data_IF_443869112941
#
_entry.id   IF_443869112941
#
_cell.length_a   1.000
_cell.length_b   1.000
_cell.length_c   1.000
_cell.angle_alpha   90.00
_cell.angle_beta   90.00
_cell.angle_gamma   90.00
#
_symmetry.space_group_name_H-M   'P 1'
#
loop_
_entity.id
_entity.type
_entity.pdbx_description
1 polymer ?
#
# COMPACT_ATOMS: atom_id res chain seq x y z
N UNK A 1 -23.13 -20.57 -1.36
CA UNK A 1 -21.98 -19.25 -1.29
C UNK A 1 -22.30 -18.73 -0.17
N UNK A 2 -21.23 -18.62 0.92
CA UNK A 2 -20.83 -17.41 2.01
C UNK A 2 -20.65 -16.56 1.19
N UNK A 3 -21.07 -15.77 1.77
CA UNK A 3 -20.13 -13.95 1.34
C UNK A 3 -20.79 -13.74 0.07
N UNK A 4 -20.42 -12.32 0.00
CA UNK A 4 -20.40 -11.60 -1.23
C UNK A 4 -19.67 -11.76 -1.99
N UNK A 5 -19.73 -11.84 -3.08
CA UNK A 5 -18.50 -12.08 -3.93
C UNK A 5 -17.35 -10.14 -3.76
N UNK A 6 -16.37 -10.30 -4.33
CA UNK A 6 -15.69 -9.06 -4.11
C UNK A 6 -16.63 -8.19 -5.25
N UNK A 7 -17.53 -6.61 -5.35
CA UNK A 7 -17.82 -5.91 -5.99
C UNK A 7 -16.91 -6.10 -7.27
N UNK A 8 -17.48 -6.86 -8.42
CA UNK A 8 -17.26 -6.34 -9.75
C UNK A 8 -16.21 -4.93 -10.11
N UNK A 9 -16.19 -4.06 -9.42
CA UNK A 9 -15.49 -2.79 -9.69
C UNK A 9 -14.96 -2.58 -8.62
N UNK A 10 -14.03 -3.28 -7.88
CA UNK A 10 -13.35 -2.37 -6.76
C UNK A 10 -12.37 -1.49 -7.59
N UNK A 11 -12.54 -0.77 -6.92
CA UNK A 11 -11.61 0.72 -7.53
C UNK A 11 -10.89 1.09 -6.62
N UNK A 12 -9.54 0.92 -6.16
CA UNK A 12 -8.45 1.34 -5.90
C UNK A 12 -8.35 3.53 -5.99
N UNK A 13 -8.74 3.81 -6.85
CA UNK A 13 -8.71 5.21 -7.17
C UNK A 13 -8.83 6.13 -6.14
N UNK A 14 -7.73 6.80 -5.36
CA UNK A 14 -7.75 7.75 -4.33
C UNK A 14 -7.58 7.26 -2.99
N UNK A 15 -7.81 5.69 -2.64
CA UNK A 15 -7.80 5.12 -1.91
C UNK A 15 -6.04 5.18 -0.97
N UNK A 16 -5.95 5.33 0.52
CA UNK A 16 -4.86 5.54 1.19
C UNK A 16 -4.52 4.17 1.98
N UNK A 17 -3.27 3.40 1.79
CA UNK A 17 -3.13 2.14 2.04
C UNK A 17 -1.88 2.49 3.33
N UNK A 18 -2.15 1.90 4.88
CA UNK A 18 -0.86 1.41 5.64
C UNK A 18 -0.60 0.37 6.21
N UNK A 19 0.69 0.18 6.31
CA UNK A 19 1.14 -1.16 6.97
C UNK A 19 0.32 -1.44 7.96
N UNK A 20 0.11 -2.88 8.51
CA UNK A 20 -0.64 -3.28 9.95
C UNK A 20 0.25 -4.91 9.71
N UNK A 21 0.09 -4.86 11.19
CA UNK A 21 0.15 -6.27 11.75
C UNK A 21 -0.20 -7.38 11.19
N UNK A 22 0.57 -8.56 11.30
CA UNK A 22 1.64 -8.63 12.13
C UNK A 22 3.13 -7.66 11.60
N UNK A 23 3.64 -7.19 12.49
CA UNK A 23 4.79 -6.26 12.09
C UNK A 23 5.64 -7.05 11.63
N UNK A 24 5.99 -6.15 10.63
CA UNK A 24 7.09 -6.73 9.45
C UNK A 24 8.44 -6.06 10.36
N UNK A 25 9.96 -5.96 9.22
CA UNK A 25 10.26 -5.36 9.64
C UNK A 25 10.59 -4.19 9.65
N UNK A 26 9.22 -3.67 9.57
CA UNK A 26 8.85 -2.04 9.48
C UNK A 26 7.85 -1.41 10.91
N UNK A 27 7.80 -2.55 11.71
CA UNK A 27 6.97 -2.30 12.99
C UNK A 27 5.80 -1.74 12.16
N UNK A 28 5.08 -0.48 13.16
CA UNK A 28 4.18 0.74 13.61
C UNK A 28 4.27 1.39 12.15
N UNK A 29 5.81 2.22 11.94
CA UNK A 29 6.04 2.97 10.99
C UNK A 29 6.21 2.46 9.71
N UNK A 30 6.39 1.71 9.40
CA UNK A 30 5.89 1.38 7.73
C UNK A 30 5.20 2.25 6.87
N UNK A 31 5.66 2.08 5.82
CA UNK A 31 4.87 2.90 4.54
C UNK A 31 3.29 3.46 4.45
N UNK A 32 3.08 4.47 4.08
CA UNK A 32 1.87 4.43 3.48
C UNK A 32 1.80 5.21 2.12
N UNK A 33 0.68 4.33 1.63
CA UNK A 33 0.50 4.22 -0.55
C UNK A 33 -0.42 5.00 -0.55
N UNK A 34 -0.28 5.74 -1.65
CA UNK A 34 -1.87 6.50 -2.24
C UNK A 34 -1.86 5.86 -3.59
N UNK A 35 -3.53 5.33 -3.60
CA UNK A 35 -3.45 4.35 -4.92
C UNK A 35 -4.42 5.54 -6.01
N UNK A 36 -3.85 4.90 -6.93
CA UNK A 36 -4.58 5.66 -8.36
C UNK A 36 -5.31 4.37 -9.22
N UNK A 37 -6.18 4.38 -9.91
CA UNK A 37 -6.78 3.59 -11.19
C UNK A 37 -7.19 4.25 -12.00
N UNK A 38 -7.20 3.87 -13.22
CA UNK A 38 -7.91 4.11 -14.47
C UNK A 38 -7.91 2.71 -15.15
N UNK A 39 -9.38 2.42 -15.28
CA UNK A 39 -9.50 0.89 -16.18
C UNK A 39 -8.60 -0.26 -15.36
N UNK A 40 -8.11 -1.01 -15.69
CA UNK A 40 -7.70 -1.99 -14.83
C UNK A 40 -6.01 -1.87 -14.62
N UNK A 41 -5.62 -0.35 -15.18
CA UNK A 41 -4.04 0.58 -14.60
C UNK A 41 -4.18 0.75 -12.99
N UNK A 42 -3.19 0.34 -12.64
CA UNK A 42 -3.04 0.90 -10.97
C UNK A 42 -1.70 1.21 -10.78
N UNK A 43 -1.27 2.51 -10.28
CA UNK A 43 0.07 2.63 -9.64
C UNK A 43 -0.48 3.61 -8.34
N UNK A 44 1.00 3.78 -8.11
CA UNK A 44 0.69 4.02 -6.38
C UNK A 44 2.15 4.67 -5.71
N UNK A 45 1.91 5.97 -5.24
CA UNK A 45 3.14 6.69 -4.57
C UNK A 45 3.51 6.14 -3.12
N UNK A 46 4.20 5.26 -2.48
CA UNK A 46 4.34 4.96 -1.31
C UNK A 46 5.39 5.84 -0.84
N UNK A 47 5.48 5.92 0.63
CA UNK A 47 6.84 6.52 1.72
C UNK A 47 6.66 6.22 2.95
N UNK A 48 7.72 6.55 3.64
CA UNK A 48 7.57 6.46 5.06
C UNK A 48 8.31 5.09 5.96
N UNK A 49 8.44 4.94 6.83
CA UNK A 49 9.22 4.27 7.72
C UNK A 49 10.71 4.44 7.21
N UNK A 50 11.44 3.44 6.61
CA UNK A 50 12.29 3.03 6.21
C UNK A 50 12.41 3.63 4.33
N UNK A 51 11.31 3.61 3.99
CA UNK A 51 11.06 4.04 2.56
C UNK A 51 11.01 5.77 2.24
N UNK A 52 12.10 5.83 1.44
CA UNK A 52 11.79 7.42 1.14
C UNK A 52 11.38 7.38 0.09
N UNK A 53 11.56 6.98 -1.10
CA UNK A 53 10.25 7.06 -1.79
C UNK A 53 10.16 5.62 -2.67
N UNK A 54 8.55 4.96 -2.80
CA UNK A 54 8.73 3.90 -3.93
C UNK A 54 7.02 4.15 -4.99
N UNK A 55 7.38 3.31 -5.74
CA UNK A 55 6.55 3.68 -6.82
C UNK A 55 6.17 2.22 -7.08
N UNK A 56 4.45 2.17 -7.54
CA UNK A 56 4.01 0.69 -8.09
C UNK A 56 3.20 0.95 -9.27
N UNK A 57 3.74 -0.19 -10.14
CA UNK A 57 2.53 0.19 -11.25
C UNK A 57 1.87 -1.33 -11.56
N UNK A 58 1.04 -1.33 -11.91
CA UNK A 58 0.41 -3.11 -12.33
C UNK A 58 -1.15 -2.52 -12.90
N UNK A 59 -1.48 -4.34 -12.62
CA UNK A 59 -2.86 -4.23 -13.17
C UNK A 59 -3.93 -4.34 -12.01
N UNK A 60 -4.88 -4.47 -12.28
CA UNK A 60 -5.97 -5.03 -11.52
C UNK A 60 -7.25 -5.66 -11.84
N UNK A 61 -7.39 -7.13 -12.04
CA UNK A 61 -7.98 -8.11 -12.28
C UNK A 61 -9.62 -7.68 -12.32
N UNK A 62 -10.26 -8.28 -12.84
CA UNK A 62 -11.98 -8.09 -12.34
C UNK A 62 -12.40 -8.31 -10.49
N UNK A 63 -11.51 -9.30 -10.36
CA UNK A 63 -11.38 -9.58 -9.18
C UNK A 63 -11.24 -8.91 -7.59
N UNK A 64 -10.26 -8.07 -8.16
CA UNK A 64 -9.49 -6.85 -7.34
C UNK A 64 -8.72 -7.21 -7.22
N UNK A 65 -7.51 -8.57 -7.91
CA UNK A 65 -5.75 -8.71 -7.40
C UNK A 65 -5.43 -7.93 -7.95
N UNK A 66 -4.23 -7.32 -7.62
CA UNK A 66 -3.44 -6.65 -8.17
C UNK A 66 -1.90 -7.55 -8.48
N UNK A 67 -1.34 -7.07 -9.27
CA UNK A 67 -0.37 -7.61 -9.99
C UNK A 67 0.43 -6.66 -10.06
N UNK A 68 1.51 -5.96 -9.51
CA UNK A 68 2.36 -4.90 -10.10
C UNK A 68 3.96 -5.12 -9.85
N UNK A 69 4.81 -4.61 -10.37
CA UNK A 69 5.64 -4.04 -10.18
C UNK A 69 6.56 -3.02 -9.43
N UNK A 70 7.03 -2.67 -8.58
CA UNK A 70 7.89 -1.66 -7.45
C UNK A 70 9.30 -1.26 -7.55
N UNK A 71 9.42 -0.26 -7.13
CA UNK A 71 10.95 0.16 -7.39
C UNK A 71 10.85 1.11 -5.93
N UNK A 72 11.58 0.84 -5.19
CA UNK A 72 11.94 1.77 -3.62
C UNK A 72 13.07 1.94 -3.39
N UNK A 73 13.03 3.23 -3.00
CA UNK A 73 14.46 3.50 -2.46
C UNK A 73 14.38 4.10 -0.91
N UNK A 74 15.36 3.13 -0.28
CA UNK A 74 15.66 3.55 1.26
C UNK A 74 16.09 4.62 1.22
N UNK A 75 16.18 4.83 3.33
CA UNK A 75 16.24 6.06 3.86
C UNK A 75 18.53 5.91 3.79
N UNK A 76 18.95 4.39 3.44
CA UNK A 76 19.88 4.25 3.81
C UNK A 76 20.74 4.23 2.16
N UNK A 77 19.98 5.00 1.60
CA UNK A 77 20.44 5.14 -0.67
C UNK A 77 19.97 3.37 -1.05
N UNK A 78 19.79 2.59 -0.45
CA UNK A 78 19.85 1.27 -1.47
C UNK A 78 18.49 1.40 -2.12
N UNK A 79 18.70 0.85 -3.01
CA UNK A 79 17.11 0.68 -4.16
C UNK A 79 17.03 -0.54 -4.27
N UNK A 80 15.74 -1.10 -4.26
CA UNK A 80 14.91 -1.93 -3.85
C UNK A 80 13.94 -2.25 -5.23
N UNK A 81 14.03 -3.08 -6.01
CA UNK A 81 12.86 -3.36 -7.11
C UNK A 81 12.44 -5.05 -6.75
N UNK A 82 10.88 -4.94 -7.20
CA UNK A 82 10.48 -6.18 -7.42
C UNK A 82 9.00 -6.33 -7.69
N UNK A 83 8.71 -7.36 -7.35
CA UNK A 83 7.12 -7.38 -8.06
C UNK A 83 6.10 -7.76 -6.65
N UNK A 84 5.03 -7.82 -6.76
CA UNK A 84 4.00 -7.79 -5.56
C UNK A 84 2.64 -8.66 -6.17
N UNK A 85 1.89 -9.11 -5.43
CA UNK A 85 0.99 -9.51 -5.49
C UNK A 85 -0.08 -9.42 -4.68
N UNK A 86 -1.40 -8.87 -4.59
CA UNK A 86 -2.16 -8.00 -3.71
C UNK A 86 -3.11 -8.79 -3.71
N UNK A 87 -4.00 -9.70 -2.45
CA UNK A 87 -5.37 -9.63 -3.06
C UNK A 87 -6.24 -9.28 -1.74
N UNK A 88 -7.61 -8.75 -2.27
CA UNK A 88 -7.91 -7.58 -0.93
C UNK A 88 -9.19 -8.51 -0.52
N UNK A 89 -9.45 -7.97 0.69
CA UNK A 89 -10.75 -8.42 1.47
C UNK A 89 -11.40 -7.25 1.52
N UNK A 90 -12.41 -7.47 1.24
CA UNK A 90 -13.62 -5.80 2.18
C UNK A 90 -13.92 -5.83 3.25
N UNK A 91 -13.81 -5.07 3.89
CA UNK A 91 -14.06 -5.12 5.44
C UNK A 91 -15.45 -4.86 5.68
N UNK A 92 -15.75 -5.04 7.17
CA UNK A 92 -17.25 -4.60 7.56
C UNK A 92 -17.42 -3.10 7.10
N UNK A 93 -16.60 -2.22 7.49
CA UNK A 93 -17.21 -1.07 7.04
C UNK A 93 -16.61 -0.04 5.77
N UNK A 94 -16.92 -1.12 4.73
CA UNK A 94 -16.15 -0.79 3.05
C UNK A 94 -14.65 -0.92 2.66
N UNK A 95 -13.63 -0.65 4.01
CA UNK A 95 -11.95 -0.58 4.18
C UNK A 95 -11.76 -1.76 2.97
N UNK A 96 -10.75 -1.91 2.38
CA UNK A 96 -9.97 -2.41 1.88
C UNK A 96 -8.62 -3.00 2.56
N UNK A 97 -8.40 -4.34 2.98
CA UNK A 97 -7.40 -4.86 3.48
C UNK A 97 -6.83 -5.67 2.60
N UNK A 98 -5.18 -5.23 2.10
CA UNK A 98 -4.84 -6.43 1.38
C UNK A 98 -3.62 -7.22 1.63
N UNK A 99 -3.57 -8.49 1.31
CA UNK A 99 -2.60 -9.51 1.88
C UNK A 99 -1.65 -9.54 0.46
N UNK A 100 -0.42 -9.29 0.54
CA UNK A 100 0.89 -8.93 -0.75
C UNK A 100 1.65 -9.88 -0.31
N UNK A 101 1.92 -10.67 -1.11
CA UNK A 101 3.06 -11.27 -1.41
C UNK A 101 4.19 -10.54 -2.13
N UNK A 102 4.68 -10.73 -1.87
CA UNK A 102 6.46 -9.70 -2.98
C UNK A 102 7.36 -10.42 -2.95
N UNK A 103 8.17 -10.11 -4.05
CA UNK A 103 9.55 -11.05 -4.30
C UNK A 103 10.22 -10.15 -4.59
N UNK A 104 11.56 -9.97 -4.22
CA UNK A 104 12.55 -8.75 -4.72
C UNK A 104 13.34 -9.40 -5.76
N UNK A 105 14.43 -8.81 -6.20
CA UNK A 105 14.94 -8.73 -7.81
C UNK A 105 16.42 -9.57 -7.05
N UNK A 106 16.59 -9.45 -6.11
CA UNK A 106 17.57 -10.50 -5.29
C UNK A 106 17.01 -11.49 -4.91
N UNK A 107 16.32 -11.88 -4.97
CA UNK A 107 15.64 -13.29 -4.60
C UNK A 107 15.00 -13.58 -3.49
N UNK A 108 14.89 -12.55 -2.59
CA UNK A 108 14.14 -12.43 -0.95
C UNK A 108 12.43 -12.50 -1.28
N UNK A 109 11.67 -12.38 -0.37
CA UNK A 109 10.20 -12.89 -0.97
C UNK A 109 9.72 -12.70 0.38
N UNK A 110 8.52 -12.49 1.14
CA UNK A 110 7.77 -12.70 1.90
C UNK A 110 6.11 -11.87 1.53
N UNK A 111 5.60 -12.20 2.72
CA UNK A 111 4.55 -11.84 2.98
C UNK A 111 4.00 -10.35 3.97
N UNK A 112 3.30 -9.47 3.65
CA UNK A 112 3.39 -7.99 4.22
C UNK A 112 1.41 -7.86 4.44
N UNK A 113 0.98 -6.85 5.05
CA UNK A 113 -0.55 -6.38 5.13
C UNK A 113 -0.14 -4.99 4.86
N UNK A 114 -1.56 -4.51 3.98
CA UNK A 114 -1.73 -3.03 4.37
C UNK A 114 -3.17 -2.90 4.50
N UNK A 115 -3.45 -2.43 5.01
CA UNK A 115 -4.91 -1.46 5.31
C UNK A 115 -5.17 -0.19 4.73
N UNK A 116 -6.18 -0.07 4.27
CA UNK A 116 -7.06 1.21 4.12
C UNK A 116 -7.22 2.10 5.69
N UNK A 117 -6.83 3.17 5.12
CA UNK A 117 -6.76 4.14 5.86
C UNK A 117 -8.21 4.70 6.39
N UNK A 118 -8.42 4.68 7.68
CA UNK A 118 -10.03 5.42 7.95
C UNK A 118 -10.03 6.71 7.95
N UNK A 119 -11.40 7.04 7.56
CA UNK A 119 -12.02 8.35 6.99
C UNK A 119 -11.61 9.58 7.89
N UNK A 120 -11.14 9.73 9.00
CA UNK A 120 -11.00 11.18 9.89
C UNK A 120 -10.09 10.68 10.63
N UNK A 121 -9.75 9.49 11.86
CA UNK A 121 -8.53 10.14 12.48
C UNK A 121 -7.42 9.48 11.69
N UNK A 122 -7.17 8.60 10.64
CA UNK A 122 -5.72 8.34 10.59
C UNK A 122 -5.43 9.43 8.99
N UNK A 123 -6.40 9.98 8.80
CA UNK A 123 -5.82 10.88 7.34
C UNK A 123 -5.42 12.55 8.79
N UNK A 124 -6.46 12.69 9.56
CA UNK A 124 -5.77 13.50 10.75
C UNK A 124 -4.52 13.46 11.19
N UNK A 125 -4.01 11.99 11.39
CA UNK A 125 -3.05 11.52 12.17
C UNK A 125 -1.54 11.65 11.20
N UNK A 126 -1.91 11.30 9.56
CA UNK A 126 -1.14 11.21 8.77
C UNK A 126 -0.90 13.24 8.79
N UNK A 127 -2.13 13.91 8.69
CA UNK A 127 -1.76 15.63 8.16
C UNK A 127 -1.05 16.05 9.45
N UNK A 128 -0.94 15.87 10.60
CA UNK A 128 -0.20 15.97 11.65
C UNK A 128 1.29 15.98 11.44
N UNK A 129 1.58 14.37 10.94
CA UNK A 129 2.86 14.03 11.08
C UNK A 129 3.23 15.01 9.57
N UNK A 130 2.45 15.09 8.80
CA UNK A 130 3.06 15.91 7.61
C UNK A 130 3.57 17.26 8.29
N UNK A 131 2.62 18.26 8.79
CA UNK A 131 2.94 19.51 9.36
C UNK A 131 3.84 19.72 10.13
N UNK A 132 4.03 18.18 10.73
CA UNK A 132 5.56 18.59 11.78
C UNK A 132 6.60 18.38 10.82
N UNK A 133 6.66 17.43 9.62
CA UNK A 133 7.75 17.70 9.03
C UNK A 133 8.19 18.16 8.03
N UNK A 134 7.07 19.48 7.71
CA UNK A 134 7.52 20.74 6.98
C UNK A 134 7.70 21.79 7.60
N UNK A 135 7.36 21.68 9.06
CA UNK A 135 8.10 22.75 9.66
C UNK A 135 9.05 22.39 10.43
N UNK A 136 9.72 21.38 9.90
CA UNK A 136 11.27 21.04 10.63
C UNK A 136 11.99 21.14 9.69
N UNK A 137 11.49 21.09 8.05
CA UNK A 137 12.06 21.09 6.34
C UNK A 137 12.94 22.39 6.47
N UNK A 138 12.36 23.39 7.26
CA UNK A 138 12.36 24.65 6.49
C UNK A 138 13.68 25.51 7.59
#
# INVERSE_FOLDING_TARGET
MTGNPPPRHLNYDGREFRSIAPATSYGSDGPTGHYHQLRDLVWAEFAGGEVRMGRLVGRCSPDGTLSAGYVQVLIDGRTIAGEVISWPTVLADGRIRLRERWQRSDGTSGVSWIEEMTSLQDRNGARNAETNRTSHGR
#
